data_IF_853324018283
#
_entry.id   IF_853324018283
#
_cell.length_a   1.000
_cell.length_b   1.000
_cell.length_c   1.000
_cell.angle_alpha   90.00
_cell.angle_beta   90.00
_cell.angle_gamma   90.00
#
_symmetry.space_group_name_H-M   'P 1'
#
loop_
_entity.id
_entity.type
_entity.pdbx_description
1 polymer ?
#
# COMPACT_ATOMS: atom_id res chain seq x y z
N UNK A 1 -16.15 4.45 -5.05
CA UNK A 1 -15.48 3.10 -5.54
C UNK A 1 -14.69 3.98 -6.98
N UNK A 2 -13.65 3.90 -7.44
CA UNK A 2 -12.81 4.46 -8.73
C UNK A 2 -12.19 3.24 -9.24
N UNK A 3 -12.80 3.25 -10.52
CA UNK A 3 -12.29 2.37 -11.47
C UNK A 3 -10.46 2.58 -11.38
N UNK A 4 -9.38 1.45 -11.69
CA UNK A 4 -8.30 1.40 -11.74
C UNK A 4 -7.56 2.56 -12.78
N UNK A 5 -8.60 2.43 -14.10
CA UNK A 5 -7.28 2.96 -14.98
C UNK A 5 -7.96 4.74 -14.75
N UNK A 6 -9.01 4.86 -14.14
CA UNK A 6 -9.21 6.37 -13.64
C UNK A 6 -8.33 6.84 -12.55
N UNK A 7 -8.43 5.96 -11.47
CA UNK A 7 -7.80 5.77 -10.24
C UNK A 7 -6.31 6.46 -10.96
N UNK A 8 -5.48 5.99 -12.06
CA UNK A 8 -4.22 6.25 -12.65
C UNK A 8 -4.19 7.17 -13.23
N UNK A 9 -5.09 7.64 -13.85
CA UNK A 9 -5.55 8.82 -14.43
C UNK A 9 -5.03 10.09 -13.10
N UNK A 10 -5.95 10.53 -12.17
CA UNK A 10 -6.14 10.76 -11.24
C UNK A 10 -5.23 10.98 -10.69
N UNK A 11 -3.95 10.07 -10.42
CA UNK A 11 -3.11 10.00 -10.01
C UNK A 11 -1.78 10.83 -10.25
N UNK A 12 -2.05 10.38 -11.59
CA UNK A 12 -0.88 10.87 -12.38
C UNK A 12 -1.11 12.61 -12.66
N UNK A 13 -2.03 13.13 -12.43
CA UNK A 13 -2.34 14.64 -12.37
C UNK A 13 -2.22 15.15 -10.94
N UNK A 14 -2.19 14.88 -9.99
CA UNK A 14 -2.27 14.85 -8.54
C UNK A 14 -0.33 14.55 -8.03
N UNK A 15 0.62 13.33 -9.34
CA UNK A 15 1.74 13.14 -8.65
C UNK A 15 2.60 15.09 -9.78
N UNK A 16 2.05 15.04 -10.98
CA UNK A 16 2.27 16.44 -11.55
C UNK A 16 2.24 17.95 -10.92
N UNK A 17 1.00 17.78 -10.44
CA UNK A 17 0.73 19.37 -9.53
C UNK A 17 1.48 19.33 -8.54
N UNK A 18 1.74 18.33 -8.00
CA UNK A 18 2.82 17.87 -6.54
C UNK A 18 3.89 18.55 -7.10
N UNK A 19 4.67 18.38 -7.90
CA UNK A 19 5.93 19.08 -8.45
C UNK A 19 5.83 20.14 -8.68
N UNK A 20 4.96 20.87 -9.16
CA UNK A 20 4.36 21.53 -9.26
C UNK A 20 4.40 22.99 -8.10
N UNK A 21 4.02 22.31 -7.20
CA UNK A 21 3.44 22.72 -5.83
C UNK A 21 2.18 23.49 -6.42
N UNK A 22 1.00 22.83 -6.98
CA UNK A 22 -0.21 23.28 -7.40
C UNK A 22 -1.41 22.39 -6.69
N UNK A 23 -1.21 21.56 -5.83
CA UNK A 23 -2.15 20.72 -5.14
C UNK A 23 -2.87 21.92 -3.84
N UNK A 24 -4.01 21.77 -4.04
CA UNK A 24 -5.06 22.72 -3.13
C UNK A 24 -4.95 22.12 -1.70
N UNK A 25 -5.43 22.61 -0.92
CA UNK A 25 -5.07 22.30 0.98
C UNK A 25 -5.98 21.09 0.86
N UNK A 26 -7.10 20.83 0.88
CA UNK A 26 -7.83 19.71 0.58
C UNK A 26 -7.40 18.31 0.00
N UNK A 27 -6.43 18.77 -0.74
CA UNK A 27 -5.76 17.45 -1.73
C UNK A 27 -4.86 16.98 -0.66
N UNK A 28 -4.13 17.72 0.25
CA UNK A 28 -3.77 16.64 1.07
C UNK A 28 -3.50 16.03 2.68
N UNK A 29 -5.00 17.29 2.86
CA UNK A 29 -5.28 16.97 4.32
C UNK A 29 -7.05 16.52 4.59
N UNK A 30 -7.24 15.61 3.56
CA UNK A 30 -8.70 15.46 3.76
C UNK A 30 -8.58 14.04 3.50
N UNK A 31 -7.71 12.77 4.03
CA UNK A 31 -6.89 11.68 3.74
C UNK A 31 -7.48 10.93 5.06
N UNK A 32 -7.67 9.73 5.18
CA UNK A 32 -7.83 9.28 6.35
C UNK A 32 -7.48 7.77 6.24
N UNK A 33 -6.57 7.28 5.16
CA UNK A 33 -5.90 6.76 5.24
C UNK A 33 -3.99 7.10 4.84
N UNK A 34 -3.01 6.51 5.08
CA UNK A 34 -1.97 7.15 4.20
C UNK A 34 -1.38 5.80 3.66
N UNK A 35 -0.69 5.86 2.29
CA UNK A 35 0.16 5.26 1.76
C UNK A 35 1.32 5.73 1.59
N UNK A 36 2.54 5.23 2.20
CA UNK A 36 3.78 5.32 1.81
C UNK A 36 4.36 4.32 1.26
N UNK A 37 5.68 5.03 0.12
CA UNK A 37 6.31 3.85 -0.51
C UNK A 37 7.56 4.62 -0.83
N UNK A 38 8.69 4.07 -0.23
CA UNK A 38 10.01 3.58 -0.50
C UNK A 38 10.41 2.79 -1.05
N UNK A 39 10.11 1.88 -2.26
CA UNK A 39 10.31 1.05 -2.34
C UNK A 39 11.06 1.05 -3.78
N UNK A 40 11.35 2.03 -4.49
CA UNK A 40 12.40 2.87 -5.40
C UNK A 40 13.54 3.45 -4.88
N UNK A 41 13.36 3.53 -3.25
CA UNK A 41 14.89 3.45 -2.93
C UNK A 41 15.62 2.14 -2.56
N UNK A 42 14.76 1.15 -2.78
CA UNK A 42 15.52 -0.04 -2.38
C UNK A 42 15.57 -0.55 -0.82
N UNK A 43 14.24 0.01 -0.42
CA UNK A 43 14.08 -0.12 1.13
C UNK A 43 13.84 -2.03 1.34
N UNK A 44 13.98 -2.61 2.00
CA UNK A 44 13.58 -3.64 2.34
C UNK A 44 12.38 -3.93 3.12
N UNK A 45 12.10 -2.99 4.34
CA UNK A 45 11.22 -3.32 4.98
C UNK A 45 11.20 -2.08 6.17
N UNK A 46 10.37 -0.90 6.31
CA UNK A 46 10.22 0.01 7.14
C UNK A 46 8.92 0.49 7.82
N UNK A 47 9.21 0.81 8.80
CA UNK A 47 8.08 1.41 9.65
C UNK A 47 7.63 2.83 9.25
N UNK A 48 6.35 3.27 8.91
CA UNK A 48 6.13 4.45 8.50
C UNK A 48 5.41 5.29 10.06
N UNK A 49 5.56 6.42 10.15
CA UNK A 49 4.74 7.40 11.37
C UNK A 49 3.90 7.65 11.04
N UNK A 50 2.77 7.09 11.62
CA UNK A 50 1.19 7.51 11.31
C UNK A 50 0.76 9.37 11.78
N UNK A 51 0.47 9.64 10.55
CA UNK A 51 0.25 11.42 10.31
C UNK A 51 -1.43 11.52 11.28
N UNK A 52 -0.98 12.60 12.14
CA UNK A 52 -2.11 12.81 13.07
C UNK A 52 -3.23 13.19 12.03
N UNK A 53 -4.56 12.57 12.49
CA UNK A 53 -5.96 12.65 11.76
C UNK A 53 -6.22 11.37 10.98
N UNK A 54 -5.30 10.43 10.92
CA UNK A 54 -5.38 9.46 9.93
C UNK A 54 -5.28 8.33 11.06
N UNK A 55 -6.17 7.34 10.29
CA UNK A 55 -6.21 5.76 11.42
C UNK A 55 -5.17 5.01 10.88
N UNK A 56 -4.70 5.23 9.94
CA UNK A 56 -3.47 4.07 9.56
C UNK A 56 -2.50 4.61 8.41
N UNK A 57 -1.58 4.05 8.38
CA UNK A 57 -0.75 3.93 7.26
C UNK A 57 -0.31 2.44 7.05
N UNK A 58 0.21 2.68 5.74
CA UNK A 58 0.70 1.24 4.87
C UNK A 58 1.91 1.43 4.51
N UNK A 59 3.18 1.16 5.06
CA UNK A 59 4.59 1.41 4.33
C UNK A 59 4.95 0.24 3.48
N UNK A 60 5.05 0.52 1.80
CA UNK A 60 5.29 -0.36 0.88
C UNK A 60 6.75 -0.47 0.56
N UNK A 61 7.70 -1.37 0.93
CA UNK A 61 8.75 -1.36 0.08
C UNK A 61 8.91 -1.94 -1.15
N UNK A 62 10.53 -2.26 -1.32
CA UNK A 62 10.93 -2.65 -2.31
C UNK A 62 10.43 -4.02 -3.34
N UNK A 63 9.81 -4.35 -3.80
CA UNK A 63 9.57 -5.50 -4.63
C UNK A 63 10.90 -6.20 -5.08
N UNK A 64 11.26 -7.63 -4.83
CA UNK A 64 12.84 -8.19 -5.09
C UNK A 64 12.21 -9.87 -5.25
N UNK A 65 13.22 -10.27 -6.50
CA UNK A 65 13.26 -11.95 -6.55
C UNK A 65 13.42 -12.33 -5.27
N UNK A 66 12.64 -13.48 -4.50
CA UNK A 66 13.01 -14.20 -3.13
C UNK A 66 12.80 -15.61 -3.68
N UNK A 67 13.56 -16.16 -3.02
CA UNK A 67 13.36 -17.22 -2.91
C UNK A 67 12.40 -18.14 -1.85
N UNK A 68 11.22 -18.58 -2.49
CA UNK A 68 10.37 -19.13 -0.97
C UNK A 68 9.98 -20.45 -1.53
N UNK A 69 9.55 -21.04 -0.57
CA UNK A 69 9.30 -22.57 -0.13
C UNK A 69 7.52 -22.53 -0.81
N UNK A 70 7.54 -23.41 -2.02
CA UNK A 70 5.99 -24.33 -1.90
C UNK A 70 5.66 -24.68 -0.81
N UNK A 71 4.14 -24.80 -1.15
CA UNK A 71 3.42 -25.83 -0.30
C UNK A 71 3.75 -27.43 -0.41
N UNK A 72 3.76 -27.65 -1.50
CA UNK A 72 4.34 -29.41 -1.64
C UNK A 72 6.02 -29.14 -1.29
N UNK A 73 6.60 -28.13 -0.88
CA UNK A 73 8.03 -28.37 -0.50
C UNK A 73 8.85 -28.20 -1.47
N UNK A 74 8.47 -27.31 -2.46
CA UNK A 74 9.77 -27.02 -3.57
C UNK A 74 9.51 -26.02 -3.67
N UNK A 75 10.65 -24.93 -4.33
CA UNK A 75 11.57 -23.49 -3.84
C UNK A 75 11.31 -23.50 -5.04
N UNK A 76 10.82 -21.87 -5.45
CA UNK A 76 10.86 -21.11 -6.24
C UNK A 76 11.49 -19.77 -6.34
N UNK A 77 11.41 -19.17 -6.87
CA UNK A 77 11.54 -17.45 -6.73
C UNK A 77 10.65 -16.93 -7.67
N UNK A 78 10.38 -16.39 -6.86
CA UNK A 78 9.02 -15.13 -6.85
C UNK A 78 9.49 -13.63 -6.62
N UNK A 79 8.36 -12.75 -7.17
CA UNK A 79 9.02 -11.36 -6.43
C UNK A 79 7.87 -11.06 -5.30
N UNK A 80 8.63 -10.99 -4.63
CA UNK A 80 7.93 -10.58 -3.07
C UNK A 80 8.17 -8.67 -2.75
N UNK A 81 7.61 -8.29 -2.13
CA UNK A 81 7.30 -6.85 -1.35
C UNK A 81 7.16 -7.18 0.38
N UNK A 82 7.24 -6.68 1.17
CA UNK A 82 6.84 -6.28 2.23
C UNK A 82 6.20 -5.45 2.39
N UNK A 83 5.27 -5.14 3.25
CA UNK A 83 4.39 -3.90 3.43
C UNK A 83 4.28 -4.15 5.37
N UNK A 84 4.01 -3.15 5.94
CA UNK A 84 3.88 -2.90 7.02
C UNK A 84 2.87 -1.85 7.18
N UNK A 85 1.48 -2.44 8.45
CA UNK A 85 0.91 -1.69 8.56
C UNK A 85 0.90 -1.09 10.17
N UNK A 86 0.68 0.31 10.31
CA UNK A 86 1.11 0.97 11.47
C UNK A 86 -0.69 1.58 11.57
N UNK A 87 -0.91 1.17 12.58
CA UNK A 87 -2.47 2.13 12.80
C UNK A 87 -2.74 2.68 14.68
N UNK A 88 -3.83 3.64 14.42
CA UNK A 88 -4.44 4.07 15.89
C UNK A 88 -5.01 3.06 16.56
N UNK A 89 -4.27 2.59 17.43
CA UNK A 89 -4.83 1.11 18.09
C UNK A 89 -6.11 2.26 18.88
N UNK A 90 -6.90 2.93 18.82
CA UNK A 90 -7.79 3.30 20.00
C UNK A 90 -9.12 3.05 18.74
N UNK A 91 -9.35 3.24 17.16
CA UNK A 91 -9.80 2.97 16.48
C UNK A 91 -9.78 1.53 15.60
N UNK A 92 -8.79 1.25 15.52
CA UNK A 92 -8.52 0.23 15.02
C UNK A 92 -7.74 -1.06 15.89
N UNK A 93 -8.14 -2.20 16.28
CA UNK A 93 -7.72 -3.07 16.45
C UNK A 93 -6.57 -3.99 16.60
N UNK A 94 -5.78 -4.86 16.65
CA UNK A 94 -4.89 -5.66 16.11
C UNK A 94 -5.35 -7.30 15.30
N UNK A 95 -6.78 -7.48 15.76
CA UNK A 95 -7.39 -8.53 14.77
C UNK A 95 -7.96 -7.53 13.20
N UNK A 96 -8.19 -6.34 13.85
CA UNK A 96 -8.91 -5.98 11.91
C UNK A 96 -7.40 -5.20 11.64
N UNK A 97 -6.46 -5.18 11.72
CA UNK A 97 -5.27 -4.91 10.80
C UNK A 97 -4.86 -5.86 10.12
N UNK A 98 -4.75 -7.16 11.04
CA UNK A 98 -4.64 -8.31 10.59
C UNK A 98 -5.08 -8.85 9.67
N UNK A 99 -6.59 -8.54 9.81
CA UNK A 99 -7.53 -9.32 8.56
C UNK A 99 -7.49 -8.44 7.25
N UNK A 100 -6.95 -6.89 7.47
CA UNK A 100 -6.82 -6.05 6.69
C UNK A 100 -5.53 -6.17 5.46
N UNK A 101 -4.33 -6.83 6.10
CA UNK A 101 -3.30 -7.23 5.48
C UNK A 101 -3.58 -8.61 4.68
N UNK A 102 -4.28 -9.70 5.52
CA UNK A 102 -4.46 -11.12 4.68
C UNK A 102 -5.29 -10.44 3.75
N UNK A 103 -6.32 -9.68 3.64
CA UNK A 103 -7.12 -9.61 2.82
C UNK A 103 -6.57 -8.41 1.11
N UNK A 104 -5.66 -8.26 1.81
CA UNK A 104 -4.51 -7.39 0.64
C UNK A 104 -3.91 -8.60 -0.29
N UNK A 105 -3.18 -9.15 0.91
CA UNK A 105 -2.39 -10.03 0.08
C UNK A 105 -3.33 -11.16 -0.74
N UNK A 106 -4.29 -11.76 -0.16
CA UNK A 106 -4.93 -12.26 -0.89
C UNK A 106 -5.63 -11.41 -2.32
N UNK A 107 -6.03 -10.28 -2.56
CA UNK A 107 -6.73 -9.83 -3.46
C UNK A 107 -5.50 -9.81 -4.42
N UNK A 108 -4.13 -9.36 -3.83
CA UNK A 108 -3.03 -8.83 -4.80
C UNK A 108 -2.54 -10.35 -5.18
N UNK A 109 -2.29 -11.12 -4.82
CA UNK A 109 -1.92 -12.23 -5.28
C UNK A 109 -2.83 -13.36 -6.04
N UNK A 110 -4.14 -13.06 -5.93
CA UNK A 110 -5.41 -14.29 -5.99
C UNK A 110 -6.31 -13.65 -7.18
N UNK A 111 -6.35 -12.19 -7.10
CA UNK A 111 -7.84 -11.79 -7.75
C UNK A 111 -7.61 -10.11 -7.85
N UNK A 112 -6.39 -10.11 -8.53
CA UNK A 112 -6.20 -8.44 -9.08
C UNK A 112 -7.39 -8.39 -10.31
N UNK A 113 -7.89 -9.10 -11.17
CA UNK A 113 -8.54 -9.21 -12.11
C UNK A 113 -9.99 -8.16 -11.75
N UNK A 114 -10.12 -8.68 -10.25
CA UNK A 114 -11.73 -7.25 -9.72
C UNK A 114 -10.96 -6.35 -9.81
N UNK A 115 -10.07 -5.66 -9.40
CA UNK A 115 -9.38 -4.09 -9.24
C UNK A 115 -9.93 -3.49 -10.64
N UNK A 116 -10.11 -4.12 -12.05
CA UNK A 116 -10.87 -3.77 -12.97
C UNK A 116 -12.05 -3.70 -13.42
N UNK A 117 -12.87 -2.44 -13.27
CA UNK A 117 -14.24 -2.55 -13.02
C UNK A 117 -14.95 -2.30 -14.68
#
# INVERSE_FOLDING_TARGET
RTDLYELSRQWGDLVKRSRSKQLQPEEYSTGTFTLSNLGMFGVDRFDAILPPGTGAILAVAASRPTVVAGKDGSIAVKRQMQVNLTADHRVIYGADGAAFLKDLAELIETRTESLAM
#
